data_IF_562386185057
#
_entry.id   IF_562386185057
#
_cell.length_a   1.000
_cell.length_b   1.000
_cell.length_c   1.000
_cell.angle_alpha   90.00
_cell.angle_beta   90.00
_cell.angle_gamma   90.00
#
_symmetry.space_group_name_H-M   'P 1'
#
loop_
_entity.id
_entity.type
_entity.pdbx_description
1 polymer ?
2 polymer ?
3 water ?
#
# COMPACT_ATOMS: atom_id res chain seq x y z
N UNK A 1 -15.09 9.85 -22.74
CA UNK A 1 -14.14 9.23 -21.79
C UNK A 1 -12.74 9.09 -22.37
N UNK A 2 -11.73 9.82 -21.98
CA UNK A 2 -10.37 9.71 -22.49
C UNK A 2 -9.66 8.48 -21.95
N UNK A 3 -8.71 7.89 -22.67
CA UNK A 3 -8.01 6.70 -22.22
C UNK A 3 -6.60 7.31 -22.25
N UNK A 4 -5.92 7.08 -21.14
CA UNK A 4 -4.54 7.60 -21.06
C UNK A 4 -3.72 6.28 -21.01
N UNK A 5 -2.77 6.14 -21.93
CA UNK A 5 -2.10 4.84 -21.87
C UNK A 5 -0.64 5.20 -21.69
N UNK A 6 -0.25 4.66 -20.58
CA UNK A 6 1.06 4.80 -19.93
C UNK A 6 2.05 3.69 -20.19
N UNK A 7 3.23 4.08 -20.64
CA UNK A 7 4.36 3.21 -20.91
C UNK A 7 5.76 3.70 -20.50
N UNK A 8 6.52 2.80 -19.90
CA UNK A 8 6.15 1.45 -19.52
C UNK A 8 5.33 1.37 -18.23
N UNK A 9 4.77 0.19 -18.02
CA UNK A 9 4.01 -0.15 -16.81
C UNK A 9 4.89 -0.42 -15.59
N UNK A 10 5.97 -1.16 -15.72
CA UNK A 10 7.00 -1.56 -14.76
C UNK A 10 8.33 -1.08 -15.34
N UNK A 11 9.37 -0.89 -14.60
CA UNK A 11 10.67 -0.45 -15.18
C UNK A 11 11.60 -0.30 -13.98
N UNK A 12 12.73 -0.91 -14.15
CA UNK A 12 13.82 -0.95 -13.20
C UNK A 12 14.95 -0.04 -13.74
N UNK A 13 15.45 0.79 -12.84
CA UNK A 13 16.53 1.68 -13.23
C UNK A 13 17.61 1.77 -12.17
N UNK A 14 18.77 1.95 -12.79
CA UNK A 14 20.04 2.14 -12.13
C UNK A 14 20.01 3.62 -11.78
N UNK A 15 20.23 3.92 -10.49
CA UNK A 15 20.29 5.33 -10.03
C UNK A 15 21.34 5.88 -11.02
N UNK A 16 21.08 7.01 -11.63
CA UNK A 16 22.07 7.45 -12.64
C UNK A 16 21.50 7.58 -14.06
N UNK A 17 20.78 6.64 -14.54
CA UNK A 17 20.07 6.59 -15.82
C UNK A 17 18.88 7.57 -15.92
N UNK A 18 18.77 8.13 -17.09
CA UNK A 18 17.69 9.06 -17.43
C UNK A 18 16.58 8.09 -17.80
N UNK A 19 15.35 8.47 -17.66
CA UNK A 19 14.22 7.58 -18.03
C UNK A 19 13.20 8.50 -18.74
N UNK A 20 12.35 7.87 -19.51
CA UNK A 20 11.28 8.56 -20.24
C UNK A 20 10.00 7.75 -20.00
N UNK A 21 8.96 8.42 -19.55
CA UNK A 21 7.64 7.74 -19.30
C UNK A 21 6.68 8.33 -20.31
N UNK A 22 5.95 7.56 -21.07
CA UNK A 22 5.01 8.06 -22.11
C UNK A 22 3.57 7.98 -21.59
N UNK A 23 2.75 8.93 -22.03
CA UNK A 23 1.33 8.97 -21.66
C UNK A 23 0.66 9.32 -23.02
N UNK A 24 0.04 8.30 -23.56
CA UNK A 24 -0.70 8.49 -24.83
C UNK A 24 -2.15 8.79 -24.53
N UNK A 25 -2.81 9.55 -25.38
CA UNK A 25 -4.21 9.97 -25.29
C UNK A 25 -4.95 9.57 -26.57
N UNK A 26 -6.14 9.05 -26.37
CA UNK A 26 -7.02 8.60 -27.44
C UNK A 26 -7.55 9.83 -28.19
N UNK A 27 -7.45 11.01 -27.62
CA UNK A 27 -7.89 12.28 -28.23
C UNK A 27 -6.93 13.43 -28.06
N UNK A 28 -7.16 14.57 -28.72
CA UNK A 28 -6.39 15.82 -28.61
C UNK A 28 -5.90 16.24 -27.23
N UNK A 29 -6.52 17.06 -26.43
CA UNK A 29 -6.23 17.51 -25.07
C UNK A 29 -4.98 18.33 -24.72
N UNK A 30 -4.51 19.03 -25.69
CA UNK A 30 -3.38 19.91 -25.86
C UNK A 30 -2.46 19.96 -24.65
N UNK A 31 -2.66 20.90 -23.76
CA UNK A 31 -1.73 21.05 -22.62
C UNK A 31 -2.40 20.57 -21.34
N UNK A 32 -3.66 20.15 -21.47
CA UNK A 32 -4.44 19.70 -20.33
C UNK A 32 -3.99 18.35 -19.76
N UNK A 33 -2.71 18.14 -19.77
CA UNK A 33 -2.13 16.92 -19.22
C UNK A 33 -1.29 17.27 -17.99
N UNK A 34 -1.55 16.55 -16.91
CA UNK A 34 -0.74 16.73 -15.65
C UNK A 34 -0.19 15.38 -15.17
N UNK A 35 0.97 15.33 -14.58
CA UNK A 35 1.74 14.31 -13.96
C UNK A 35 1.94 14.38 -12.45
N UNK A 36 1.61 13.35 -11.74
CA UNK A 36 1.72 13.12 -10.31
C UNK A 36 2.67 11.98 -9.93
N UNK A 37 3.30 12.21 -8.82
CA UNK A 37 4.26 11.26 -8.22
C UNK A 37 3.71 10.69 -6.90
N UNK A 38 3.74 9.37 -6.74
CA UNK A 38 3.24 8.82 -5.46
C UNK A 38 4.38 7.93 -4.92
N UNK A 39 4.93 8.25 -3.77
CA UNK A 39 6.00 7.45 -3.16
C UNK A 39 5.23 6.35 -2.44
N UNK A 40 5.91 5.42 -1.84
CA UNK A 40 5.40 4.28 -1.09
C UNK A 40 4.74 4.94 0.11
N UNK A 41 3.67 4.31 0.55
CA UNK A 41 2.93 4.78 1.72
C UNK A 41 2.60 6.26 1.88
N UNK A 42 2.69 7.10 0.87
CA UNK A 42 2.42 8.51 0.66
C UNK A 42 1.31 8.83 -0.30
N UNK A 43 0.78 10.06 -0.27
CA UNK A 43 -0.29 10.46 -1.24
C UNK A 43 0.36 10.99 -2.52
N UNK A 44 -0.38 11.01 -3.62
CA UNK A 44 0.12 11.55 -4.88
C UNK A 44 0.45 13.03 -4.62
N UNK A 45 1.44 13.46 -5.41
CA UNK A 45 1.99 14.82 -5.44
C UNK A 45 1.97 15.42 -6.84
N UNK A 46 1.66 16.74 -6.88
CA UNK A 46 1.64 17.38 -8.21
C UNK A 46 3.09 17.70 -8.56
N UNK A 47 3.49 17.26 -9.75
CA UNK A 47 4.82 17.52 -10.31
C UNK A 47 4.93 18.50 -11.46
N UNK A 48 4.30 18.10 -12.55
CA UNK A 48 4.20 18.77 -13.83
C UNK A 48 2.76 19.18 -14.08
N UNK A 49 2.60 20.43 -14.31
CA UNK A 49 1.36 21.14 -14.61
C UNK A 49 1.47 21.32 -16.13
N UNK A 50 0.41 21.01 -16.83
CA UNK A 50 0.34 21.18 -18.30
C UNK A 50 1.61 20.82 -19.04
N UNK A 51 1.92 19.56 -19.00
CA UNK A 51 3.06 18.82 -19.52
C UNK A 51 4.39 19.40 -19.86
N UNK A 52 4.80 20.47 -19.21
CA UNK A 52 6.00 21.26 -19.36
C UNK A 52 6.34 22.11 -18.11
N UNK A 53 5.31 22.69 -17.58
CA UNK A 53 5.23 23.58 -16.44
C UNK A 53 5.18 22.90 -15.10
N UNK A 54 6.29 22.85 -14.46
CA UNK A 54 6.46 22.22 -13.16
C UNK A 54 5.86 23.10 -12.07
N UNK A 55 5.83 22.56 -10.85
CA UNK A 55 5.30 23.35 -9.74
C UNK A 55 6.38 24.09 -8.98
N UNK A 56 7.23 23.47 -8.18
CA UNK A 56 8.22 24.11 -7.35
C UNK A 56 8.66 23.33 -6.08
N UNK A 57 9.96 23.19 -5.96
CA UNK A 57 10.53 22.49 -4.80
C UNK A 57 10.92 21.10 -5.21
N UNK A 58 10.69 20.90 -6.50
CA UNK A 58 10.91 19.69 -7.35
C UNK A 58 12.22 19.98 -8.04
N UNK A 59 12.99 18.96 -8.33
CA UNK A 59 14.27 19.15 -9.06
C UNK A 59 13.90 19.48 -10.51
N UNK A 60 14.88 20.09 -11.11
CA UNK A 60 14.98 20.54 -12.51
C UNK A 60 15.18 19.35 -13.48
N UNK A 61 15.54 18.25 -12.80
CA UNK A 61 15.78 16.90 -13.27
C UNK A 61 14.56 16.29 -13.93
N UNK A 62 13.40 16.63 -13.54
CA UNK A 62 12.10 16.27 -14.04
C UNK A 62 11.73 17.22 -15.16
N UNK A 63 11.39 16.74 -16.31
CA UNK A 63 10.98 17.60 -17.43
C UNK A 63 9.65 17.05 -17.98
N UNK A 64 8.74 17.93 -18.32
CA UNK A 64 7.47 17.52 -18.90
C UNK A 64 7.53 18.13 -20.32
N UNK A 65 7.19 17.28 -21.26
CA UNK A 65 7.17 17.58 -22.69
C UNK A 65 5.95 16.95 -23.37
N UNK A 66 5.46 17.61 -24.42
CA UNK A 66 4.32 17.09 -25.17
C UNK A 66 3.14 17.98 -25.29
N UNK A 67 2.37 17.68 -26.31
CA UNK A 67 1.12 18.31 -26.73
C UNK A 67 0.48 17.30 -27.72
N UNK A 68 -0.81 17.30 -27.61
CA UNK A 68 -1.62 16.41 -28.49
C UNK A 68 -1.96 15.07 -27.91
N UNK A 69 -1.53 13.96 -28.48
CA UNK A 69 -1.92 12.63 -27.90
C UNK A 69 -0.79 12.08 -27.07
N UNK A 70 0.41 12.52 -27.34
CA UNK A 70 1.63 12.03 -26.67
C UNK A 70 2.37 13.04 -25.83
N UNK A 71 2.54 12.76 -24.58
CA UNK A 71 3.19 13.59 -23.55
C UNK A 71 4.25 12.76 -22.84
N UNK A 72 5.36 13.35 -22.45
CA UNK A 72 6.37 12.48 -21.81
C UNK A 72 6.97 13.18 -20.61
N UNK A 73 7.36 12.37 -19.63
CA UNK A 73 7.96 12.95 -18.40
C UNK A 73 9.36 12.33 -18.47
N UNK A 74 10.28 13.28 -18.43
CA UNK A 74 11.73 12.92 -18.51
C UNK A 74 12.31 12.98 -17.12
N UNK A 75 13.17 12.05 -16.75
CA UNK A 75 13.78 12.12 -15.38
C UNK A 75 15.25 11.89 -15.79
N UNK A 76 16.03 12.94 -15.74
CA UNK A 76 17.43 12.95 -16.17
C UNK A 76 18.45 12.14 -15.43
N UNK A 77 18.41 12.00 -14.13
CA UNK A 77 19.39 11.09 -13.46
C UNK A 77 18.40 10.48 -12.43
N UNK A 78 18.44 9.16 -12.35
CA UNK A 78 17.49 8.55 -11.41
C UNK A 78 18.05 8.46 -10.00
N UNK A 79 17.33 9.01 -9.04
CA UNK A 79 17.83 8.93 -7.65
C UNK A 79 16.80 8.17 -6.78
N UNK A 80 17.41 7.62 -5.76
CA UNK A 80 16.68 6.80 -4.76
C UNK A 80 15.46 7.61 -4.42
N UNK A 81 15.39 8.86 -4.06
CA UNK A 81 14.17 9.60 -3.71
C UNK A 81 13.07 9.53 -4.76
N UNK A 82 13.45 9.28 -5.99
CA UNK A 82 12.62 9.24 -7.17
C UNK A 82 11.78 8.01 -7.47
N UNK A 83 11.99 6.91 -6.81
CA UNK A 83 11.24 5.67 -7.07
C UNK A 83 9.91 5.60 -6.31
N UNK A 84 8.89 5.28 -7.11
CA UNK A 84 7.50 5.18 -6.73
C UNK A 84 6.70 5.08 -8.07
N UNK A 85 5.43 5.38 -7.92
CA UNK A 85 4.55 5.40 -9.08
C UNK A 85 4.35 6.86 -9.53
N UNK A 86 4.27 6.91 -10.86
CA UNK A 86 4.04 8.07 -11.71
C UNK A 86 2.77 7.91 -12.55
N UNK A 87 1.88 8.91 -12.30
CA UNK A 87 0.58 8.97 -12.99
C UNK A 87 0.32 10.22 -13.80
N UNK A 88 -0.33 10.05 -14.93
CA UNK A 88 -0.63 11.26 -15.78
C UNK A 88 -2.10 11.50 -15.61
N UNK A 89 -2.53 12.72 -15.68
CA UNK A 89 -4.01 12.93 -15.57
C UNK A 89 -4.34 14.08 -16.55
N UNK A 90 -5.47 13.88 -17.20
CA UNK A 90 -6.01 14.83 -18.18
C UNK A 90 -7.20 15.60 -17.60
N UNK A 91 -7.15 16.92 -17.64
CA UNK A 91 -8.21 17.81 -17.11
C UNK A 91 -9.08 18.42 -18.20
N UNK A 92 -8.58 18.33 -19.42
CA UNK A 92 -9.21 18.77 -20.68
C UNK A 92 -10.73 18.67 -20.60
N UNK A 93 -11.19 17.44 -20.37
CA UNK A 93 -12.61 17.13 -20.30
C UNK A 93 -12.95 16.18 -19.15
N UNK A 94 -14.11 16.46 -18.63
CA UNK A 94 -14.81 15.77 -17.53
C UNK A 94 -15.35 14.60 -18.36
N UNK A 95 -15.29 13.36 -17.88
CA UNK A 95 -14.76 12.99 -16.57
C UNK A 95 -13.24 12.99 -16.61
N UNK A 96 -12.68 13.69 -15.64
CA UNK A 96 -11.21 13.73 -15.50
C UNK A 96 -10.89 12.26 -15.45
N UNK A 97 -9.82 11.85 -16.14
CA UNK A 97 -9.29 10.51 -16.20
C UNK A 97 -7.78 10.49 -15.91
N UNK A 98 -7.33 9.32 -15.42
CA UNK A 98 -5.89 9.13 -15.17
C UNK A 98 -5.45 7.94 -16.04
N UNK A 99 -4.16 7.75 -16.10
CA UNK A 99 -3.47 6.64 -16.78
C UNK A 99 -3.09 5.57 -15.75
N UNK A 100 -2.99 4.32 -16.06
CA UNK A 100 -2.68 3.19 -15.26
C UNK A 100 -1.59 3.30 -14.20
N UNK A 101 -0.52 4.00 -14.53
CA UNK A 101 0.66 4.18 -13.65
C UNK A 101 1.93 3.51 -14.19
N UNK A 102 3.02 4.15 -13.89
CA UNK A 102 4.39 3.76 -14.27
C UNK A 102 5.13 3.57 -12.96
N UNK A 103 5.34 2.29 -12.60
CA UNK A 103 6.00 2.00 -11.32
C UNK A 103 7.53 2.13 -11.45
N UNK A 104 8.27 2.85 -10.60
CA UNK A 104 9.72 2.76 -10.94
C UNK A 104 10.34 2.01 -9.81
N UNK A 105 11.34 1.20 -10.13
CA UNK A 105 12.05 0.37 -9.15
C UNK A 105 13.55 0.64 -9.30
N UNK A 106 14.30 0.52 -8.23
CA UNK A 106 15.73 0.68 -8.10
C UNK A 106 16.45 -0.67 -8.35
N UNK A 107 17.20 -0.68 -9.42
CA UNK A 107 17.94 -1.87 -9.83
C UNK A 107 19.24 -1.84 -9.03
N UNK A 108 19.44 -2.82 -8.23
CA UNK A 108 20.57 -3.01 -7.32
C UNK A 108 21.25 -4.35 -7.52
N UNK A 109 22.37 -4.62 -6.84
CA UNK A 109 22.92 -5.98 -7.10
C UNK A 109 21.98 -7.03 -6.51
N UNK A 110 22.14 -8.23 -7.03
CA UNK A 110 21.38 -9.41 -6.59
C UNK A 110 21.80 -9.68 -5.15
N UNK A 111 20.90 -10.30 -4.39
CA UNK A 111 21.08 -10.57 -2.98
C UNK A 111 20.33 -11.81 -2.51
N UNK A 112 21.01 -12.69 -1.82
CA UNK A 112 20.43 -13.91 -1.27
C UNK A 112 19.60 -13.68 -0.02
N UNK A 113 18.48 -14.39 0.06
CA UNK A 113 17.57 -14.28 1.24
C UNK A 113 18.24 -14.93 2.43
N UNK A 114 17.91 -14.60 3.65
CA UNK A 114 18.34 -15.14 4.93
C UNK A 114 16.95 -15.69 5.29
N UNK A 115 16.93 -16.97 5.49
CA UNK A 115 15.60 -17.63 5.73
C UNK A 115 15.68 -18.15 7.12
N UNK A 116 14.59 -18.15 7.78
CA UNK A 116 14.44 -18.64 9.17
C UNK A 116 13.07 -19.29 9.04
N UNK A 117 12.90 -20.37 9.73
CA UNK A 117 11.71 -21.21 9.83
C UNK A 117 11.30 -21.30 11.31
N UNK A 118 9.99 -21.29 11.51
CA UNK A 118 9.26 -21.28 12.76
C UNK A 118 8.12 -22.30 12.84
N UNK A 119 8.24 -23.20 13.81
CA UNK A 119 7.22 -24.20 14.08
C UNK A 119 6.01 -23.48 14.72
N UNK A 120 4.86 -24.16 14.80
CA UNK A 120 3.64 -23.61 15.43
C UNK A 120 3.92 -23.32 16.89
N UNK A 121 3.27 -22.31 17.42
CA UNK A 121 3.28 -21.92 18.84
C UNK A 121 2.42 -22.98 19.55
N UNK A 122 2.63 -23.18 20.82
CA UNK A 122 1.99 -24.07 21.77
C UNK A 122 0.69 -23.44 22.31
N UNK A 123 0.59 -22.20 21.92
CA UNK A 123 -0.52 -21.31 22.16
C UNK A 123 -1.55 -21.54 21.05
N UNK A 124 -1.08 -21.73 19.86
CA UNK A 124 -1.72 -21.91 18.58
C UNK A 124 -2.29 -23.31 18.73
N UNK A 125 -1.50 -24.24 18.98
CA UNK A 125 -1.79 -25.63 19.25
C UNK A 125 -3.01 -25.82 20.12
N UNK A 126 -3.37 -24.94 21.04
CA UNK A 126 -4.60 -25.25 21.81
C UNK A 126 -5.92 -25.24 21.05
N UNK A 127 -6.04 -24.32 20.18
CA UNK A 127 -7.05 -23.88 19.26
C UNK A 127 -7.20 -24.80 18.07
N UNK A 128 -6.48 -25.90 18.20
CA UNK A 128 -6.45 -26.94 17.18
C UNK A 128 -5.75 -26.70 15.87
N UNK A 129 -5.00 -25.62 15.74
CA UNK A 129 -4.33 -25.28 14.48
C UNK A 129 -2.82 -25.17 14.60
N UNK A 130 -2.16 -25.29 13.43
CA UNK A 130 -0.69 -25.17 13.39
C UNK A 130 -0.31 -24.40 12.10
N UNK A 131 0.37 -23.28 12.30
CA UNK A 131 0.93 -22.44 11.21
C UNK A 131 2.45 -22.60 11.40
N UNK A 132 3.09 -22.83 10.29
CA UNK A 132 4.55 -23.09 10.21
C UNK A 132 4.89 -21.89 9.37
N UNK A 133 5.87 -21.15 9.73
CA UNK A 133 6.20 -19.90 9.02
C UNK A 133 7.67 -19.81 8.62
N UNK A 134 7.86 -19.36 7.40
CA UNK A 134 9.28 -19.15 6.94
C UNK A 134 9.50 -17.69 6.61
N UNK A 135 10.48 -16.90 6.98
CA UNK A 135 10.67 -15.53 6.52
C UNK A 135 11.80 -15.62 5.48
N UNK A 136 11.78 -15.00 4.35
CA UNK A 136 12.83 -15.01 3.30
C UNK A 136 13.18 -13.52 3.31
N UNK A 137 14.25 -13.15 3.96
CA UNK A 137 14.61 -11.75 4.19
C UNK A 137 15.71 -11.09 3.38
N UNK A 138 15.36 -9.84 2.98
CA UNK A 138 16.32 -9.03 2.19
C UNK A 138 17.03 -9.69 1.04
N UNK A 139 16.33 -9.98 -0.03
CA UNK A 139 16.73 -10.59 -1.27
C UNK A 139 16.50 -9.63 -2.46
N UNK A 140 17.20 -9.89 -3.55
CA UNK A 140 17.04 -9.09 -4.78
C UNK A 140 17.57 -9.94 -5.93
N UNK A 141 16.89 -10.13 -7.05
CA UNK A 141 15.57 -9.61 -7.42
C UNK A 141 14.35 -10.18 -6.74
N UNK A 142 13.16 -9.64 -6.97
CA UNK A 142 11.98 -10.08 -6.23
C UNK A 142 11.58 -11.52 -6.46
N UNK A 143 11.77 -12.04 -7.65
CA UNK A 143 11.31 -13.40 -8.04
C UNK A 143 12.22 -14.42 -7.33
N UNK A 144 11.45 -15.11 -6.48
CA UNK A 144 11.97 -16.17 -5.60
C UNK A 144 10.90 -17.25 -5.67
N UNK A 145 11.28 -18.51 -5.54
CA UNK A 145 10.26 -19.59 -5.55
C UNK A 145 10.40 -20.29 -4.20
N UNK A 146 9.30 -20.44 -3.49
CA UNK A 146 9.31 -21.11 -2.22
C UNK A 146 8.43 -22.36 -2.22
N UNK A 147 9.04 -23.48 -1.82
CA UNK A 147 8.11 -24.67 -1.77
C UNK A 147 8.04 -25.27 -0.37
N UNK A 148 6.87 -25.75 0.04
CA UNK A 148 6.82 -26.46 1.35
C UNK A 148 7.00 -27.98 1.09
N UNK A 149 7.60 -28.72 1.96
CA UNK A 149 7.84 -30.18 1.86
C UNK A 149 7.54 -30.70 3.25
N UNK A 150 6.73 -31.71 3.41
CA UNK A 150 6.34 -32.28 4.70
C UNK A 150 6.87 -33.70 4.61
N UNK A 151 7.85 -34.01 5.45
CA UNK A 151 8.42 -35.37 5.33
C UNK A 151 8.91 -35.57 3.89
N UNK A 152 9.48 -34.62 3.18
CA UNK A 152 9.91 -34.83 1.80
C UNK A 152 9.06 -34.60 0.57
N UNK A 153 7.77 -34.62 0.67
CA UNK A 153 6.77 -34.40 -0.40
C UNK A 153 6.22 -32.95 -0.29
N UNK A 154 6.07 -32.36 -1.42
CA UNK A 154 5.67 -30.98 -1.74
C UNK A 154 4.24 -30.75 -1.27
N UNK A 155 4.05 -29.65 -0.58
CA UNK A 155 2.73 -29.29 -0.04
C UNK A 155 2.37 -27.89 -0.57
N UNK A 156 1.30 -27.92 -1.33
CA UNK A 156 0.70 -26.82 -2.09
C UNK A 156 -0.50 -26.18 -1.40
N UNK A 157 -1.21 -27.10 -0.77
CA UNK A 157 -2.45 -26.94 -0.04
C UNK A 157 -2.23 -26.25 1.30
N UNK A 158 -2.84 -25.09 1.40
CA UNK A 158 -2.81 -24.26 2.58
C UNK A 158 -1.73 -23.22 2.61
N UNK A 159 -1.06 -22.88 1.54
CA UNK A 159 0.04 -21.88 1.60
C UNK A 159 -0.37 -20.45 1.19
N UNK A 160 0.04 -19.45 1.98
CA UNK A 160 -0.21 -18.05 1.70
C UNK A 160 1.08 -17.25 1.85
N UNK A 161 1.46 -16.65 0.74
CA UNK A 161 2.63 -15.81 0.58
C UNK A 161 2.26 -14.29 0.58
N UNK A 162 3.22 -13.53 1.05
CA UNK A 162 3.25 -12.10 1.20
C UNK A 162 4.66 -11.56 1.07
N UNK A 163 4.78 -10.70 0.07
CA UNK A 163 6.02 -9.99 -0.36
C UNK A 163 6.02 -8.56 0.08
N UNK A 164 7.11 -7.99 0.50
CA UNK A 164 6.99 -6.56 0.92
C UNK A 164 7.31 -5.79 -0.39
N UNK A 165 7.08 -4.51 -0.28
CA UNK A 165 7.40 -3.62 -1.41
C UNK A 165 8.93 -3.46 -1.27
N UNK A 166 9.58 -2.80 -2.20
CA UNK A 166 11.00 -2.57 -2.23
C UNK A 166 11.33 -1.65 -1.06
N UNK A 167 12.45 -2.04 -0.46
CA UNK A 167 12.89 -1.33 0.76
C UNK A 167 13.48 0.01 0.34
N UNK A 168 13.33 0.98 1.23
CA UNK A 168 13.87 2.32 0.95
C UNK A 168 15.34 2.31 1.38
N UNK A 169 15.64 1.52 2.39
CA UNK A 169 17.05 1.49 2.83
C UNK A 169 18.00 0.85 1.82
N UNK A 170 17.78 -0.41 1.55
CA UNK A 170 18.69 -1.08 0.58
C UNK A 170 18.05 -1.64 -0.66
N UNK A 171 16.82 -1.30 -1.07
CA UNK A 171 16.29 -1.82 -2.36
C UNK A 171 15.91 -3.28 -2.47
N UNK A 172 15.90 -3.90 -1.28
CA UNK A 172 15.55 -5.33 -1.25
C UNK A 172 14.05 -5.50 -1.00
N UNK A 173 13.75 -6.77 -1.15
CA UNK A 173 12.37 -7.26 -0.96
C UNK A 173 12.43 -8.31 0.12
N UNK A 174 11.30 -8.56 0.69
CA UNK A 174 11.13 -9.52 1.75
C UNK A 174 9.87 -10.37 1.54
N UNK A 175 9.89 -11.48 2.25
CA UNK A 175 8.70 -12.37 2.02
C UNK A 175 8.44 -13.34 3.15
N UNK A 176 7.13 -13.44 3.39
CA UNK A 176 6.63 -14.31 4.41
C UNK A 176 5.89 -15.46 3.72
N UNK A 177 6.06 -16.67 4.21
CA UNK A 177 5.37 -17.79 3.53
C UNK A 177 4.76 -18.55 4.69
N UNK A 178 3.43 -18.73 4.59
CA UNK A 178 2.76 -19.42 5.67
C UNK A 178 2.07 -20.69 5.28
N UNK A 179 2.33 -21.81 5.98
CA UNK A 179 1.62 -23.05 5.72
C UNK A 179 0.82 -23.33 6.99
N UNK A 180 -0.44 -23.60 6.82
CA UNK A 180 -1.44 -23.78 7.85
C UNK A 180 -1.98 -25.21 7.89
N UNK A 181 -1.80 -25.88 9.02
CA UNK A 181 -2.21 -27.29 9.08
C UNK A 181 -3.07 -27.32 10.35
N UNK A 182 -3.69 -28.46 10.57
CA UNK A 182 -4.49 -28.66 11.78
C UNK A 182 -3.51 -29.29 12.76
N UNK A 183 -3.80 -29.19 14.06
CA UNK A 183 -2.85 -29.78 15.02
C UNK A 183 -2.70 -31.27 14.78
N UNK A 184 -3.82 -31.87 14.34
CA UNK A 184 -3.93 -33.30 14.04
C UNK A 184 -3.00 -33.80 12.94
N UNK A 185 -3.00 -33.10 11.82
CA UNK A 185 -2.16 -33.43 10.66
C UNK A 185 -0.78 -33.01 11.09
N UNK A 186 -0.60 -31.95 11.87
CA UNK A 186 0.73 -31.49 12.30
C UNK A 186 1.35 -32.55 13.22
N UNK A 187 0.64 -33.13 14.18
CA UNK A 187 1.18 -34.13 15.06
C UNK A 187 1.39 -35.47 14.36
N UNK A 188 1.29 -35.60 13.07
CA UNK A 188 1.47 -36.83 12.28
C UNK A 188 2.63 -36.70 11.28
N UNK A 189 3.37 -35.60 11.28
CA UNK A 189 4.46 -35.63 10.27
C UNK A 189 5.70 -35.17 11.10
N UNK A 190 6.89 -35.41 10.57
CA UNK A 190 8.07 -35.20 11.39
C UNK A 190 8.94 -34.03 11.07
N UNK A 191 9.13 -33.86 9.77
CA UNK A 191 9.93 -32.82 9.18
C UNK A 191 9.16 -31.82 8.33
N UNK A 192 9.50 -30.59 8.56
CA UNK A 192 8.95 -29.39 7.88
C UNK A 192 10.16 -28.71 7.24
N UNK A 193 10.09 -28.48 5.93
CA UNK A 193 11.06 -27.87 5.07
C UNK A 193 10.45 -26.78 4.20
N UNK A 194 11.29 -25.81 4.03
CA UNK A 194 10.83 -24.63 3.17
C UNK A 194 12.04 -24.45 2.29
N UNK A 195 11.75 -24.51 0.98
CA UNK A 195 12.87 -24.38 0.03
C UNK A 195 12.61 -23.17 -0.86
N UNK A 196 13.57 -22.31 -1.00
CA UNK A 196 13.67 -21.09 -1.71
C UNK A 196 14.68 -21.26 -2.87
N UNK A 197 14.11 -21.04 -4.04
CA UNK A 197 14.99 -21.02 -5.22
C UNK A 197 14.95 -19.59 -5.74
N UNK A 198 16.18 -19.04 -5.67
CA UNK A 198 16.44 -17.63 -6.13
C UNK A 198 17.55 -17.66 -7.18
N UNK A 199 17.66 -16.68 -8.05
CA UNK A 199 18.64 -16.47 -9.12
C UNK A 199 20.05 -16.72 -8.64
N UNK A 200 20.26 -16.09 -7.50
CA UNK A 200 21.50 -16.10 -6.71
C UNK A 200 22.15 -17.45 -6.54
N UNK A 201 21.46 -18.59 -6.67
CA UNK A 201 22.14 -19.89 -6.50
C UNK A 201 21.46 -20.95 -7.35
N UNK A 202 22.22 -22.03 -7.57
CA UNK A 202 21.73 -23.15 -8.41
C UNK A 202 20.98 -24.13 -7.54
N UNK A 203 21.41 -24.18 -6.28
CA UNK A 203 20.77 -25.08 -5.28
C UNK A 203 19.74 -24.30 -4.45
N UNK A 204 18.61 -24.95 -4.22
CA UNK A 204 17.52 -24.32 -3.41
C UNK A 204 18.05 -24.13 -1.99
N UNK A 205 17.82 -22.99 -1.40
CA UNK A 205 18.25 -22.68 -0.02
C UNK A 205 17.12 -23.40 0.75
N UNK A 206 17.52 -24.10 1.77
CA UNK A 206 16.54 -24.90 2.54
C UNK A 206 16.90 -24.69 4.02
N UNK A 207 15.84 -24.63 4.80
CA UNK A 207 15.86 -24.44 6.25
C UNK A 207 14.87 -25.46 6.78
N UNK A 208 15.11 -26.28 7.76
CA UNK A 208 14.17 -27.30 8.24
C UNK A 208 14.21 -27.37 9.76
N UNK A 209 13.28 -28.13 10.23
CA UNK A 209 13.04 -28.46 11.62
C UNK A 209 12.28 -29.82 11.60
N UNK A 210 12.56 -30.46 12.72
CA UNK A 210 12.01 -31.73 13.11
C UNK A 210 11.13 -31.42 14.35
N UNK A 211 9.96 -32.00 14.26
CA UNK A 211 9.05 -31.83 15.47
C UNK A 211 9.65 -32.63 16.62
N UNK A 212 9.38 -32.29 17.89
CA UNK A 212 9.97 -33.10 19.02
C UNK A 212 9.64 -32.56 20.42
N UNK A 213 10.41 -31.58 20.88
CA UNK A 213 10.33 -30.84 22.13
C UNK A 213 10.86 -31.53 23.38
N UNK A 214 10.22 -31.20 24.49
CA UNK A 214 10.32 -31.49 25.89
C UNK A 214 9.80 -32.73 26.61
N UNK B 1 1.29 24.93 5.23
CA UNK B 1 -0.18 25.03 5.40
C UNK B 1 -0.90 24.48 4.17
N UNK B 2 -2.17 24.48 4.09
CA UNK B 2 -2.95 23.89 2.99
C UNK B 2 -2.70 22.41 3.42
N UNK B 3 -3.61 21.96 4.25
CA UNK B 3 -3.76 20.66 4.84
C UNK B 3 -5.14 20.09 4.56
N UNK B 4 -5.26 18.89 4.02
CA UNK B 4 -6.65 18.35 3.77
C UNK B 4 -6.83 17.15 4.65
N UNK B 5 -7.72 16.88 5.55
CA UNK B 5 -7.70 15.61 6.31
C UNK B 5 -9.05 14.92 6.32
N UNK B 6 -9.08 13.75 5.67
CA UNK B 6 -10.29 12.91 5.56
C UNK B 6 -10.55 12.05 6.79
N UNK B 7 -11.81 11.83 7.13
CA UNK B 7 -12.32 10.99 8.17
C UNK B 7 -13.64 10.34 7.73
N UNK B 8 -14.09 9.33 8.42
CA UNK B 8 -15.36 8.68 8.09
C UNK B 8 -15.29 7.37 7.38
N UNK B 9 -14.13 6.90 6.98
CA UNK B 9 -14.02 5.63 6.25
C UNK B 9 -14.26 4.38 7.07
N UNK B 10 -14.90 3.30 6.59
CA UNK B 10 -14.99 2.13 7.51
C UNK B 10 -15.61 0.96 6.83
N UNK B 11 -16.11 0.00 7.53
CA UNK B 11 -16.72 -1.21 6.98
C UNK B 11 -18.21 -0.96 6.91
N UNK B 12 -18.76 -1.21 5.78
CA UNK B 12 -20.10 -1.09 5.24
C UNK B 12 -20.45 -2.38 4.47
N UNK B 13 -21.70 -2.74 4.58
CA UNK B 13 -22.26 -3.93 3.87
C UNK B 13 -22.56 -3.38 2.49
N UNK B 14 -22.66 -4.26 1.53
CA UNK B 14 -23.05 -3.86 0.14
C UNK B 14 -24.52 -3.38 0.29
N UNK B 15 -24.76 -2.21 -0.35
CA UNK B 15 -26.06 -1.57 -0.28
C UNK B 15 -26.15 -0.55 0.87
N UNK B 16 -25.27 -0.60 1.86
CA UNK B 16 -25.46 0.36 2.99
C UNK B 16 -24.93 1.73 2.55
N UNK B 17 -24.65 2.66 3.42
CA UNK B 17 -24.11 3.98 3.26
C UNK B 17 -23.05 4.44 4.25
N UNK B 18 -22.18 5.33 3.78
CA UNK B 18 -21.11 5.97 4.54
C UNK B 18 -21.02 7.44 4.15
N UNK B 19 -20.73 8.33 5.07
CA UNK B 19 -20.52 9.77 4.88
C UNK B 19 -19.04 10.14 5.23
N UNK B 20 -18.19 10.53 4.36
CA UNK B 20 -16.82 10.94 4.53
C UNK B 20 -16.80 12.47 4.62
N UNK B 21 -15.83 13.04 5.33
CA UNK B 21 -15.45 14.41 5.59
C UNK B 21 -13.98 14.65 5.26
N UNK B 22 -13.69 15.86 4.95
CA UNK B 22 -12.31 16.30 4.58
C UNK B 22 -12.21 17.69 5.19
N UNK B 23 -11.24 17.82 6.11
CA UNK B 23 -11.14 19.19 6.74
C UNK B 23 -10.10 20.01 6.02
N UNK B 24 -10.42 21.21 5.58
CA UNK B 24 -9.35 22.03 4.94
C UNK B 24 -8.74 23.03 5.90
N UNK B 25 -7.48 23.41 5.64
CA UNK B 25 -6.85 24.43 6.54
C UNK B 25 -5.69 25.08 5.80
N UNK B 26 -5.23 26.29 6.09
CA UNK B 26 -4.11 26.82 5.33
C UNK B 26 -4.53 27.57 4.05
N UNK B 27 -5.85 27.65 3.93
CA UNK B 27 -6.42 28.40 2.76
C UNK B 27 -7.86 28.86 3.04
N UNK B 28 -8.22 29.73 2.11
CA UNK B 28 -9.54 30.35 2.00
C UNK B 28 -10.26 29.32 1.09
N UNK B 29 -11.06 28.53 1.75
CA UNK B 29 -11.83 27.43 1.16
C UNK B 29 -12.89 27.67 0.10
N UNK B 30 -13.63 28.72 0.24
CA UNK B 30 -14.74 29.09 -0.67
C UNK B 30 -14.22 29.53 -2.03
N UNK B 31 -12.90 29.71 -2.20
CA UNK B 31 -12.35 30.16 -3.47
C UNK B 31 -11.89 28.96 -4.32
N UNK B 32 -12.00 27.79 -3.69
CA UNK B 32 -11.45 26.62 -4.40
C UNK B 32 -12.45 25.49 -4.59
N UNK B 33 -12.18 25.00 -5.79
CA UNK B 33 -13.00 23.83 -6.19
C UNK B 33 -12.17 22.68 -5.56
N UNK B 34 -12.91 21.64 -5.23
CA UNK B 34 -12.36 20.41 -4.69
C UNK B 34 -13.04 19.24 -5.45
N UNK B 35 -12.37 18.11 -5.28
CA UNK B 35 -12.76 16.83 -5.83
C UNK B 35 -12.41 15.70 -4.84
N UNK B 36 -13.08 14.58 -5.14
CA UNK B 36 -12.84 13.32 -4.39
C UNK B 36 -12.19 12.39 -5.42
N UNK B 37 -11.16 11.67 -5.05
CA UNK B 37 -10.48 10.71 -5.93
C UNK B 37 -10.24 9.39 -5.16
N UNK B 38 -10.53 8.24 -5.75
CA UNK B 38 -10.29 6.98 -4.99
C UNK B 38 -9.13 6.15 -5.54
N UNK B 39 -8.30 5.60 -4.67
CA UNK B 39 -7.19 4.79 -5.21
C UNK B 39 -7.63 3.35 -5.12
N UNK B 40 -7.61 2.48 -6.10
CA UNK B 40 -8.09 1.11 -5.80
C UNK B 40 -6.95 0.19 -5.39
N UNK B 41 -7.30 -0.87 -4.67
CA UNK B 41 -6.31 -1.85 -4.18
C UNK B 41 -5.26 -2.24 -5.20
N UNK B 42 -5.60 -2.29 -6.49
CA UNK B 42 -4.68 -2.62 -7.57
C UNK B 42 -3.95 -1.39 -8.10
N UNK B 43 -3.92 -0.41 -7.20
CA UNK B 43 -3.32 0.88 -7.31
C UNK B 43 -3.67 1.91 -8.36
N UNK B 44 -4.77 1.93 -9.00
CA UNK B 44 -5.42 2.77 -9.96
C UNK B 44 -6.01 4.01 -9.22
N UNK B 45 -6.03 5.07 -9.94
CA UNK B 45 -6.60 6.34 -9.52
C UNK B 45 -7.81 6.66 -10.40
N UNK B 46 -8.94 6.84 -9.77
CA UNK B 46 -10.20 7.24 -10.36
C UNK B 46 -10.92 8.37 -9.65
N UNK B 47 -11.23 9.38 -10.48
CA UNK B 47 -11.99 10.60 -10.10
C UNK B 47 -13.45 10.27 -9.88
N UNK B 48 -14.05 10.68 -8.80
CA UNK B 48 -15.46 10.37 -8.50
C UNK B 48 -16.50 11.49 -8.30
N UNK B 49 -16.06 12.73 -8.13
CA UNK B 49 -16.95 13.91 -7.91
C UNK B 49 -16.15 15.22 -7.75
N UNK B 50 -16.62 16.30 -8.32
CA UNK B 50 -16.10 17.65 -8.33
C UNK B 50 -17.25 18.54 -7.81
N UNK B 51 -16.83 19.61 -7.17
CA UNK B 51 -17.66 20.64 -6.54
C UNK B 51 -16.90 21.99 -6.43
N UNK B 52 -17.62 23.03 -6.91
CA UNK B 52 -17.17 24.41 -6.99
C UNK B 52 -17.02 25.14 -5.66
N UNK B 53 -16.26 26.23 -5.81
CA UNK B 53 -15.97 27.15 -4.70
C UNK B 53 -17.26 27.56 -4.05
N UNK B 54 -18.34 27.77 -4.74
CA UNK B 54 -19.65 28.11 -4.15
C UNK B 54 -20.78 27.10 -3.98
N UNK B 55 -20.61 25.88 -4.49
CA UNK B 55 -21.62 24.81 -4.39
C UNK B 55 -21.91 24.27 -5.78
N UNK B 56 -22.87 24.91 -6.43
CA UNK B 56 -23.40 24.58 -7.74
C UNK B 56 -22.34 24.17 -8.75
N UNK B 57 -22.78 23.30 -9.62
CA UNK B 57 -21.96 22.75 -10.73
C UNK B 57 -21.14 21.58 -10.17
N UNK B 58 -21.92 20.56 -9.76
CA UNK B 58 -21.39 19.31 -9.22
C UNK B 58 -21.11 18.45 -10.47
N UNK B 59 -20.02 17.74 -10.52
CA UNK B 59 -19.68 16.89 -11.68
C UNK B 59 -19.44 15.46 -11.18
N UNK B 60 -19.97 14.48 -11.90
CA UNK B 60 -19.73 13.05 -11.55
C UNK B 60 -19.36 12.20 -12.74
N UNK B 61 -18.68 11.07 -12.51
CA UNK B 61 -18.34 10.15 -13.64
C UNK B 61 -19.58 9.30 -13.76
N UNK B 62 -19.97 8.59 -14.82
CA UNK B 62 -21.21 7.81 -14.95
C UNK B 62 -21.56 6.73 -13.95
N UNK B 63 -20.49 6.22 -13.37
CA UNK B 63 -20.40 5.17 -12.36
C UNK B 63 -20.94 5.51 -10.97
N UNK B 64 -20.75 6.73 -10.56
CA UNK B 64 -21.13 7.29 -9.26
C UNK B 64 -22.43 8.03 -9.33
N UNK B 65 -22.74 8.51 -10.51
CA UNK B 65 -23.98 9.28 -10.72
C UNK B 65 -25.16 8.47 -10.18
N UNK B 66 -25.83 9.09 -9.22
CA UNK B 66 -26.94 8.46 -8.55
C UNK B 66 -26.66 7.86 -7.19
N UNK B 67 -25.41 7.66 -6.77
CA UNK B 67 -25.23 6.99 -5.45
C UNK B 67 -24.47 7.88 -4.46
N UNK B 68 -23.59 8.66 -5.10
CA UNK B 68 -22.79 9.55 -4.23
C UNK B 68 -23.25 11.00 -4.38
N UNK B 69 -23.09 11.80 -3.32
CA UNK B 69 -23.40 13.22 -3.31
C UNK B 69 -22.22 13.98 -2.62
N UNK B 70 -21.62 14.84 -3.40
CA UNK B 70 -20.55 15.72 -3.01
C UNK B 70 -21.20 17.03 -2.54
N UNK B 71 -20.97 17.41 -1.31
CA UNK B 71 -21.37 18.56 -0.55
C UNK B 71 -20.13 19.25 0.05
N UNK B 72 -20.27 20.49 0.46
CA UNK B 72 -19.29 21.33 1.13
C UNK B 72 -20.09 22.22 2.10
N UNK B 73 -19.41 22.74 3.05
CA UNK B 73 -19.75 23.66 4.15
C UNK B 73 -18.61 24.69 4.25
N UNK B 74 -18.62 25.71 3.44
CA UNK B 74 -17.64 26.76 3.26
C UNK B 74 -17.38 27.55 4.54
N UNK B 75 -18.27 27.35 5.49
CA UNK B 75 -18.25 27.99 6.81
C UNK B 75 -17.34 27.30 7.85
N UNK B 76 -17.59 26.00 7.91
CA UNK B 76 -16.94 24.98 8.74
C UNK B 76 -15.77 24.38 7.94
N UNK B 77 -15.55 24.87 6.75
CA UNK B 77 -14.45 24.46 5.87
C UNK B 77 -14.28 22.94 5.74
N UNK B 78 -15.36 22.29 5.37
CA UNK B 78 -15.46 20.85 5.24
C UNK B 78 -16.04 20.37 3.91
N UNK B 79 -15.33 19.40 3.34
CA UNK B 79 -15.83 18.80 2.10
C UNK B 79 -16.44 17.45 2.47
N UNK B 80 -17.56 17.12 1.80
CA UNK B 80 -18.19 15.87 2.11
C UNK B 80 -18.44 15.04 0.84
N UNK B 81 -18.59 13.75 1.14
CA UNK B 81 -18.93 12.70 0.17
C UNK B 81 -19.86 11.75 0.95
N UNK B 82 -21.09 11.71 0.39
CA UNK B 82 -22.18 10.85 1.02
C UNK B 82 -22.31 9.69 0.07
N UNK B 83 -21.96 8.49 0.52
CA UNK B 83 -22.03 7.36 -0.41
C UNK B 83 -23.22 6.47 -0.09
N UNK B 84 -23.87 6.05 -1.16
CA UNK B 84 -25.06 5.20 -0.91
C UNK B 84 -25.14 4.10 -1.99
N UNK B 85 -26.01 3.14 -1.72
CA UNK B 85 -26.09 2.02 -2.70
C UNK B 85 -24.69 1.41 -2.89
N UNK B 86 -23.95 1.30 -1.77
CA UNK B 86 -22.57 0.81 -1.91
C UNK B 86 -22.57 -0.65 -2.40
N UNK B 87 -21.50 -0.86 -3.16
CA UNK B 87 -21.21 -2.18 -3.79
C UNK B 87 -19.71 -2.38 -3.65
N UNK B 88 -19.30 -3.62 -3.60
CA UNK B 88 -17.95 -4.13 -3.42
C UNK B 88 -16.87 -3.33 -4.13
N UNK B 89 -17.08 -3.05 -5.39
CA UNK B 89 -16.18 -2.26 -6.22
C UNK B 89 -15.87 -0.88 -5.63
N UNK B 90 -16.65 -0.25 -4.77
CA UNK B 90 -16.33 1.03 -4.18
C UNK B 90 -15.26 0.89 -3.09
N UNK B 91 -14.85 -0.37 -2.84
CA UNK B 91 -13.79 -0.59 -1.87
C UNK B 91 -12.56 0.10 -2.47
N UNK B 92 -11.94 0.94 -1.65
CA UNK B 92 -10.77 1.74 -1.94
C UNK B 92 -10.40 2.85 -0.96
N UNK B 93 -9.34 3.62 -1.12
CA UNK B 93 -8.90 4.67 -0.30
C UNK B 93 -9.47 5.97 -0.92
N UNK B 94 -10.18 6.78 -0.14
CA UNK B 94 -10.69 8.04 -0.71
C UNK B 94 -9.81 9.21 -0.25
N UNK B 95 -9.51 10.06 -1.17
CA UNK B 95 -8.70 11.25 -1.04
C UNK B 95 -9.57 12.47 -1.48
N UNK B 96 -9.42 13.54 -0.74
CA UNK B 96 -10.00 14.81 -1.10
C UNK B 96 -8.76 15.57 -1.68
N UNK B 97 -9.04 16.31 -2.76
CA UNK B 97 -8.02 17.06 -3.50
C UNK B 97 -8.56 18.43 -3.86
N UNK B 98 -7.69 19.40 -4.04
CA UNK B 98 -8.23 20.73 -4.38
C UNK B 98 -7.73 21.15 -5.76
N UNK B 99 -8.50 22.00 -6.41
CA UNK B 99 -8.12 22.48 -7.75
C UNK B 99 -7.66 23.93 -7.68
N UNK B 100 -6.85 24.32 -8.66
CA UNK B 100 -6.28 25.67 -8.71
C UNK B 100 -7.37 26.72 -8.82
N UNK B 101 -7.09 27.83 -8.16
CA UNK B 101 -7.90 29.06 -8.10
C UNK B 101 -8.90 29.16 -9.26
N UNK B 102 -10.19 29.13 -8.93
CA UNK B 102 -11.23 29.17 -9.99
C UNK B 102 -11.86 30.47 -10.47
N UNK B 103 -11.36 30.85 -11.66
CA UNK B 103 -11.76 32.05 -12.40
C UNK B 103 -12.55 31.83 -13.68
N UNK B 104 -13.35 32.85 -13.92
CA UNK B 104 -14.25 32.95 -15.09
C UNK B 104 -13.44 33.59 -16.21
N UNK B 105 -12.39 32.87 -16.62
CA UNK B 105 -11.49 33.37 -17.68
C UNK B 105 -11.83 32.68 -19.01
N UNK B 106 -13.11 32.35 -19.01
CA UNK B 106 -13.79 31.71 -20.12
C UNK B 106 -13.52 30.22 -20.18
N UNK B 107 -13.68 29.55 -19.06
CA UNK B 107 -13.49 28.09 -19.06
C UNK B 107 -12.04 27.70 -19.30
N UNK B 108 -11.52 26.97 -18.34
CA UNK B 108 -10.13 26.48 -18.32
C UNK B 108 -10.13 25.09 -17.66
N UNK B 109 -8.92 24.62 -17.33
CA UNK B 109 -8.75 23.26 -16.78
C UNK B 109 -8.60 23.07 -15.30
N UNK B 110 -8.51 21.81 -14.90
CA UNK B 110 -8.41 21.45 -13.48
C UNK B 110 -7.55 20.33 -12.93
N UNK B 111 -6.37 20.75 -12.52
CA UNK B 111 -5.27 20.04 -11.90
C UNK B 111 -5.67 19.89 -10.42
N UNK B 112 -4.95 19.03 -9.77
CA UNK B 112 -5.22 18.71 -8.32
C UNK B 112 -3.85 18.98 -7.72
N UNK B 113 -3.71 20.16 -7.16
CA UNK B 113 -2.38 20.51 -6.60
C UNK B 113 -2.14 20.24 -5.13
N UNK B 114 -3.10 19.68 -4.43
CA UNK B 114 -2.92 19.39 -2.98
C UNK B 114 -3.78 18.14 -2.75
N UNK B 115 -3.24 17.20 -2.01
CA UNK B 115 -4.03 15.99 -1.70
C UNK B 115 -4.05 15.60 -0.22
N UNK B 116 -5.18 14.97 0.15
CA UNK B 116 -5.37 14.44 1.51
C UNK B 116 -4.58 13.17 1.78
N UNK B 117 -4.71 12.52 2.91
CA UNK B 117 -4.04 11.27 3.33
C UNK B 117 -4.86 10.05 2.98
N UNK B 118 -6.11 10.23 2.65
CA UNK B 118 -7.05 9.17 2.30
C UNK B 118 -7.79 8.62 3.52
N UNK B 119 -8.95 8.02 3.32
CA UNK B 119 -9.73 7.38 4.36
C UNK B 119 -10.03 6.00 3.64
N UNK B 120 -10.04 4.93 4.38
CA UNK B 120 -10.25 3.66 3.64
C UNK B 120 -11.71 3.27 3.75
N UNK B 121 -12.34 2.79 2.70
CA UNK B 121 -13.74 2.40 2.75
C UNK B 121 -13.77 0.94 2.23
N UNK B 122 -14.20 -0.04 2.96
CA UNK B 122 -14.33 -1.43 2.57
C UNK B 122 -15.82 -1.85 2.54
N UNK B 123 -16.24 -2.31 1.40
CA UNK B 123 -17.62 -2.79 1.21
C UNK B 123 -17.46 -4.31 1.37
N UNK B 124 -18.07 -4.82 2.40
CA UNK B 124 -18.00 -6.27 2.69
C UNK B 124 -19.10 -6.64 3.68
N UNK B 125 -19.47 -7.89 3.48
CA UNK B 125 -20.51 -8.59 4.28
C UNK B 125 -19.80 -9.37 5.40
N UNK B 126 -18.48 -9.55 5.25
CA UNK B 126 -17.66 -10.25 6.26
C UNK B 126 -17.86 -9.47 7.55
N UNK B 127 -17.77 -10.04 8.70
CA UNK B 127 -17.99 -9.42 10.00
C UNK B 127 -16.66 -9.21 10.71
N UNK B 128 -16.70 -8.20 11.55
CA UNK B 128 -15.54 -7.85 12.39
C UNK B 128 -15.26 -8.96 13.36
N UNK B 129 -14.02 -9.36 13.32
CA UNK B 129 -13.46 -10.44 14.13
C UNK B 129 -12.07 -9.86 14.44
N UNK B 130 -11.70 -9.98 15.69
CA UNK B 130 -10.40 -9.46 16.14
C UNK B 130 -9.39 -10.57 15.86
N UNK B 131 -8.12 -10.22 15.91
CA UNK B 131 -7.05 -11.19 15.68
C UNK B 131 -6.62 -12.11 16.81
N UNK B 132 -5.87 -13.14 16.37
CA UNK B 132 -5.29 -14.09 17.34
C UNK B 132 -3.78 -13.77 17.26
N UNK B 133 -3.16 -13.56 18.42
CA UNK B 133 -1.74 -13.23 18.29
C UNK B 133 -0.89 -14.37 18.74
N UNK B 134 -0.06 -14.92 17.85
CA UNK B 134 0.88 -16.00 18.18
C UNK B 134 2.31 -15.58 18.07
N UNK B 135 3.09 -15.98 19.07
CA UNK B 135 4.55 -15.70 19.12
C UNK B 135 5.32 -16.70 18.22
N UNK B 136 6.24 -16.23 17.44
CA UNK B 136 7.12 -17.05 16.62
C UNK B 136 8.51 -16.88 17.24
N UNK B 137 8.90 -17.87 17.98
CA UNK B 137 10.22 -17.95 18.65
C UNK B 137 10.97 -19.00 17.82
N UNK B 138 12.30 -18.84 17.79
CA UNK B 138 13.16 -19.76 17.06
C UNK B 138 13.64 -20.82 18.06
N UNK B 139 14.01 -21.91 17.44
CA UNK B 139 14.55 -23.11 18.13
C UNK B 139 15.99 -22.72 18.49
N UNK B 140 16.28 -22.94 19.75
CA UNK B 140 17.62 -22.61 20.31
C UNK B 140 18.36 -23.92 20.06
N UNK B 141 18.78 -24.05 18.82
CA UNK B 141 19.44 -25.29 18.40
C UNK B 141 20.80 -25.06 17.78
N UNK B 142 20.79 -24.30 16.69
CA UNK B 142 22.03 -24.06 15.94
C UNK B 142 21.81 -23.13 14.76
N UNK B 143 21.57 -21.89 15.16
CA UNK B 143 21.38 -20.78 14.20
C UNK B 143 22.80 -20.58 13.66
N UNK B 144 22.96 -19.57 12.83
CA UNK B 144 24.23 -19.18 12.22
C UNK B 144 24.89 -17.93 12.82
N UNK B 145 24.22 -17.11 13.62
CA UNK B 145 24.89 -15.88 14.07
C UNK B 145 24.75 -15.23 15.43
N UNK B 146 25.19 -13.99 15.37
CA UNK B 146 25.26 -12.88 16.32
C UNK B 146 23.87 -12.22 16.36
N UNK B 147 23.08 -12.55 15.35
CA UNK B 147 21.69 -12.01 15.29
C UNK B 147 20.72 -13.16 15.21
N UNK B 148 19.61 -13.12 15.87
CA UNK B 148 18.45 -14.00 15.92
C UNK B 148 17.18 -13.27 15.39
N UNK B 149 16.29 -13.93 14.68
CA UNK B 149 15.09 -13.30 14.15
C UNK B 149 13.89 -13.83 14.89
N UNK B 150 12.96 -12.91 15.13
CA UNK B 150 11.74 -13.23 15.92
C UNK B 150 10.47 -12.80 15.19
N UNK B 151 9.34 -13.35 15.56
CA UNK B 151 8.13 -12.85 14.80
C UNK B 151 6.87 -12.98 15.67
N UNK B 152 5.82 -12.61 14.97
CA UNK B 152 4.47 -12.60 15.54
C UNK B 152 3.50 -12.86 14.39
N UNK B 153 2.51 -13.69 14.51
CA UNK B 153 1.57 -13.92 13.44
C UNK B 153 0.29 -13.25 13.96
N UNK B 154 -0.32 -12.42 13.10
CA UNK B 154 -1.63 -11.82 13.55
C UNK B 154 -2.66 -12.55 12.66
N UNK B 155 -3.46 -13.41 13.25
CA UNK B 155 -4.34 -14.18 12.36
C UNK B 155 -5.80 -14.12 12.56
N UNK B 156 -6.53 -14.37 11.42
CA UNK B 156 -8.00 -14.36 11.63
C UNK B 156 -8.83 -13.19 12.03
N UNK B 157 -8.39 -12.07 11.42
CA UNK B 157 -9.13 -10.80 11.73
C UNK B 157 -9.84 -10.16 10.58
N UNK B 158 -10.74 -9.25 10.92
CA UNK B 158 -11.45 -8.49 9.84
C UNK B 158 -12.00 -7.24 10.48
N UNK B 159 -11.91 -6.09 9.82
CA UNK B 159 -11.33 -5.80 8.52
C UNK B 159 -9.91 -5.29 8.75
N UNK B 160 -9.29 -4.72 7.77
CA UNK B 160 -7.95 -4.10 7.89
C UNK B 160 -8.21 -2.64 8.34
N UNK B 161 -7.30 -2.00 9.08
CA UNK B 161 -5.97 -2.54 9.45
C UNK B 161 -5.75 -2.92 10.90
N UNK B 162 -4.51 -3.27 11.17
CA UNK B 162 -4.03 -3.67 12.52
C UNK B 162 -2.75 -2.86 12.68
N UNK B 163 -2.28 -2.58 13.85
CA UNK B 163 -1.04 -1.88 14.16
C UNK B 163 -0.12 -2.84 14.90
N UNK B 164 1.13 -2.89 14.50
CA UNK B 164 1.99 -3.86 15.22
C UNK B 164 3.28 -3.06 15.43
N UNK B 165 3.63 -3.05 16.70
CA UNK B 165 4.86 -2.34 17.13
C UNK B 165 5.67 -3.39 17.82
N UNK B 166 6.95 -3.22 18.07
CA UNK B 166 7.85 -4.06 18.80
C UNK B 166 8.30 -3.24 19.98
N UNK B 167 8.34 -3.83 21.16
CA UNK B 167 8.74 -3.20 22.42
C UNK B 167 8.11 -1.81 22.61
N UNK B 168 6.84 -1.68 22.24
CA UNK B 168 6.13 -0.43 22.33
C UNK B 168 6.76 0.69 21.48
N UNK B 169 7.29 0.40 20.30
CA UNK B 169 7.83 1.44 19.42
C UNK B 169 9.31 1.70 19.53
N UNK B 170 9.97 1.21 20.55
CA UNK B 170 11.36 1.21 20.92
C UNK B 170 12.20 0.52 19.84
N UNK B 171 11.94 -0.75 19.70
CA UNK B 171 12.58 -1.60 18.67
C UNK B 171 12.03 -1.16 17.32
N UNK B 172 12.80 -0.34 16.64
CA UNK B 172 12.54 0.27 15.33
C UNK B 172 13.16 -0.33 14.09
N UNK B 173 14.48 -0.55 14.18
CA UNK B 173 15.34 -1.12 13.13
C UNK B 173 15.20 -2.65 13.16
N UNK B 174 15.35 -3.26 11.99
CA UNK B 174 15.27 -4.71 11.78
C UNK B 174 13.84 -5.26 11.82
N UNK B 175 12.87 -4.40 11.51
CA UNK B 175 11.47 -4.77 11.48
C UNK B 175 11.00 -4.76 10.01
N UNK B 176 10.25 -5.83 9.81
CA UNK B 176 9.63 -6.19 8.52
C UNK B 176 8.18 -6.49 8.80
N UNK B 177 7.27 -5.67 8.36
CA UNK B 177 5.85 -6.02 8.58
C UNK B 177 5.31 -6.50 7.22
N UNK B 178 4.76 -7.70 7.17
CA UNK B 178 4.33 -8.10 5.81
C UNK B 178 2.86 -7.74 5.66
N UNK B 179 2.58 -7.30 4.46
CA UNK B 179 1.22 -6.95 4.05
C UNK B 179 0.25 -8.09 4.31
N UNK B 180 -0.92 -7.73 4.81
CA UNK B 180 -2.01 -8.67 5.08
C UNK B 180 -2.53 -9.26 3.76
N UNK B 181 -2.89 -10.51 3.81
CA UNK B 181 -3.44 -11.29 2.69
C UNK B 181 -4.79 -11.81 3.16
N UNK B 182 -5.76 -11.45 2.31
CA UNK B 182 -7.13 -11.95 2.69
C UNK B 182 -7.45 -13.31 2.06
N UNK B 183 -7.92 -14.19 2.90
CA UNK B 183 -8.30 -15.53 2.54
C UNK B 183 -9.47 -15.79 3.47
N UNK B 184 -10.39 -16.56 2.95
CA UNK B 184 -11.60 -17.05 3.64
C UNK B 184 -12.15 -16.09 4.66
N UNK B 185 -12.32 -14.88 4.15
CA UNK B 185 -12.84 -13.65 4.75
C UNK B 185 -11.97 -13.23 5.93
N UNK B 186 -10.83 -13.82 6.29
CA UNK B 186 -10.06 -13.26 7.41
C UNK B 186 -8.68 -12.95 6.89
N UNK B 187 -8.04 -11.92 7.34
CA UNK B 187 -6.70 -11.52 6.90
C UNK B 187 -5.65 -12.17 7.79
N UNK B 188 -4.41 -12.28 7.46
CA UNK B 188 -3.36 -12.85 8.30
C UNK B 188 -2.21 -11.91 7.94
N UNK B 189 -1.51 -11.54 8.98
CA UNK B 189 -0.33 -10.66 8.76
C UNK B 189 0.78 -11.21 9.61
N UNK B 190 2.02 -10.92 9.26
CA UNK B 190 3.19 -11.31 10.05
C UNK B 190 4.14 -10.07 10.14
N UNK B 191 4.99 -10.12 11.14
CA UNK B 191 5.96 -9.13 11.47
C UNK B 191 7.16 -9.91 12.02
N UNK B 192 8.31 -9.44 11.62
CA UNK B 192 9.58 -10.11 12.05
C UNK B 192 10.47 -8.97 12.57
N UNK B 193 11.32 -9.33 13.50
CA UNK B 193 12.29 -8.37 14.09
C UNK B 193 13.64 -9.06 14.29
N UNK B 194 14.76 -8.45 13.93
CA UNK B 194 16.09 -9.01 14.11
C UNK B 194 16.89 -8.15 15.12
N UNK B 195 17.23 -8.79 16.21
CA UNK B 195 17.99 -8.34 17.36
C UNK B 195 19.29 -9.12 17.54
N UNK B 196 20.27 -8.59 18.27
CA UNK B 196 21.52 -9.30 18.57
C UNK B 196 21.26 -10.53 19.42
N UNK B 197 21.98 -11.60 19.21
CA UNK B 197 21.83 -12.85 19.95
C UNK B 197 22.62 -12.80 21.25
N UNK B 198 22.37 -11.88 22.11
CA UNK B 198 22.99 -11.60 23.43
C UNK B 198 21.78 -11.10 24.20
N UNK B 199 21.20 -10.01 23.75
CA UNK B 199 19.90 -9.59 24.28
C UNK B 199 19.05 -10.70 23.61
N UNK B 200 18.78 -11.79 24.23
CA UNK B 200 18.03 -12.94 23.63
C UNK B 200 16.99 -13.15 24.68
N UNK B 201 16.94 -14.26 25.38
CA UNK B 201 15.95 -14.41 26.45
C UNK B 201 16.20 -13.29 27.49
N UNK B 202 17.44 -12.89 27.60
CA UNK B 202 17.84 -11.86 28.60
C UNK B 202 16.91 -10.66 28.56
N UNK B 203 16.86 -10.03 27.39
CA UNK B 203 15.99 -8.86 27.21
C UNK B 203 14.71 -9.30 26.49
N UNK B 204 13.58 -8.91 27.04
CA UNK B 204 12.26 -9.20 26.49
C UNK B 204 11.87 -8.30 25.31
N UNK B 205 11.43 -9.07 24.35
CA UNK B 205 10.91 -8.69 23.05
C UNK B 205 9.38 -9.00 23.22
N UNK B 206 8.60 -7.98 22.94
CA UNK B 206 7.14 -8.07 23.00
C UNK B 206 6.69 -7.39 21.69
N UNK B 207 5.61 -7.90 21.14
CA UNK B 207 5.02 -7.37 19.92
C UNK B 207 3.68 -6.91 20.44
N UNK B 208 3.33 -5.69 20.10
CA UNK B 208 2.12 -4.97 20.46
C UNK B 208 1.09 -4.89 19.34
N UNK B 209 -0.03 -5.60 19.39
CA UNK B 209 -0.95 -5.49 18.23
C UNK B 209 -2.26 -4.78 18.63
N UNK B 210 -2.80 -3.98 17.69
CA UNK B 210 -4.02 -3.30 18.03
C UNK B 210 -4.79 -3.41 16.72
N UNK B 211 -6.06 -3.75 17.00
CA UNK B 211 -7.01 -3.84 15.85
C UNK B 211 -8.19 -2.93 16.24
N UNK B 212 -8.10 -1.68 15.77
CA UNK B 212 -9.06 -0.68 16.20
C UNK B 212 -10.48 -1.12 15.98
N UNK B 213 -10.81 -1.66 14.83
CA UNK B 213 -12.17 -2.13 14.54
C UNK B 213 -12.91 -2.95 15.54
N UNK B 214 -12.18 -3.78 16.25
CA UNK B 214 -12.62 -4.71 17.31
C UNK B 214 -12.22 -4.14 18.68
N UNK B 215 -11.60 -2.94 18.64
CA UNK B 215 -11.11 -2.33 19.87
C UNK B 215 -10.36 -3.37 20.68
N UNK B 216 -9.53 -4.14 19.99
CA UNK B 216 -8.72 -5.23 20.57
C UNK B 216 -7.24 -4.80 20.73
N UNK B 217 -6.54 -5.30 21.74
CA UNK B 217 -5.14 -4.97 22.04
C UNK B 217 -4.50 -6.10 22.86
N UNK B 218 -3.49 -6.69 22.27
CA UNK B 218 -2.73 -7.84 22.75
C UNK B 218 -1.28 -7.48 22.90
N UNK B 219 -0.60 -7.87 23.92
CA UNK B 219 0.83 -7.65 24.21
C UNK B 219 1.40 -9.08 24.36
N UNK B 220 2.22 -9.54 23.44
CA UNK B 220 2.73 -10.89 23.46
C UNK B 220 4.21 -11.13 23.52
N UNK B 221 4.72 -11.39 24.70
CA UNK B 221 6.13 -11.68 24.92
C UNK B 221 6.53 -12.95 24.17
N UNK B 222 7.74 -12.84 23.62
CA UNK B 222 8.35 -13.91 22.84
C UNK B 222 9.60 -14.42 23.48
N UNK B 223 10.47 -13.61 23.99
CA UNK B 223 11.84 -13.98 24.50
C UNK B 223 12.43 -15.17 23.73
N UNK B 224 13.47 -14.92 22.87
CA UNK B 224 14.02 -15.97 22.01
C UNK B 224 14.40 -17.24 22.72
N UNK B 225 13.41 -17.99 23.20
CA UNK B 225 13.62 -19.23 23.93
C UNK B 225 13.79 -20.52 23.10
N UNK B 226 13.94 -21.52 23.94
CA UNK B 226 14.13 -22.97 23.83
C UNK B 226 12.65 -23.39 23.81
N UNK B 227 12.24 -23.21 22.59
CA UNK B 227 11.11 -23.29 21.75
C UNK B 227 9.79 -22.81 22.35
#
# INVERSE_FOLDING_TARGET
DELLTQSPATLSVTPGDSVSLSCRASQSISNNLHWYQQKSHESPRLLIKYASQSISGIPSRFSGSGSGTDFTLSINSVETEDFGMYFCQQSNSWPLTFGGGSKLEIKRADAAPTVSIFPPSSEQLTSGGASVVCFLNNFYPKDINVKWKIDGSERQNGVLNSWTDQDSKDSTYSMSSTLTLTKDEYERHNSYTCEATHKTSTSPIVKSFNRNEC
EVQLVQSGGGLVNPGRSLKLSCAASGFTFSSYGMSWVRQTPEKRLEWVAAISGGGTYIHYPDSVKGRFTISRDNAKNNLYLQMSSLRSEDTALYYCTRHPFYRYDGGNYYAMDHWGQGTSVTVSAAKTTPPSVYPLAPGSAAQTNSMVTLGCLVKGYFPEPVTVTWNSGSLSSGVHTFPAVLQSDLYTLSSSVTVPSSPRPSETVTCNVAHPASSTKVDKKIVPRDC
#
